data_IF_457807011041
#
_entry.id   IF_457807011041
#
_cell.length_a   1.000
_cell.length_b   1.000
_cell.length_c   1.000
_cell.angle_alpha   90.00
_cell.angle_beta   90.00
_cell.angle_gamma   90.00
#
_symmetry.space_group_name_H-M   'P 1'
#
loop_
_entity.id
_entity.type
_entity.pdbx_description
1 polymer ?
#
# COMPACT_ATOMS: atom_id res chain seq x y z
N UNK A 1 32.57 -2.59 -60.14
CA UNK A 1 32.48 -1.23 -58.45
C UNK A 1 31.23 -0.79 -59.75
N UNK A 2 30.58 -1.00 -60.60
CA UNK A 2 29.72 -0.43 -61.35
C UNK A 2 28.26 -0.85 -60.79
N UNK A 3 28.19 -2.16 -60.72
CA UNK A 3 26.69 -2.50 -60.14
C UNK A 3 26.10 -2.43 -58.77
N UNK A 4 27.09 -2.15 -58.31
CA UNK A 4 26.73 -1.57 -56.41
C UNK A 4 26.62 -0.12 -56.43
N UNK A 5 26.77 0.81 -57.64
CA UNK A 5 26.57 2.33 -57.27
C UNK A 5 25.34 2.17 -58.29
N UNK A 6 24.94 1.27 -59.36
CA UNK A 6 23.65 1.62 -59.56
C UNK A 6 22.95 0.56 -59.08
N UNK A 7 22.93 0.23 -58.26
CA UNK A 7 22.02 -0.69 -57.13
C UNK A 7 21.47 0.85 -55.66
N UNK A 8 22.48 0.86 -55.30
CA UNK A 8 22.39 2.31 -54.38
C UNK A 8 21.95 3.32 -54.98
N UNK A 9 21.97 3.88 -56.08
CA UNK A 9 21.00 4.44 -57.33
C UNK A 9 19.62 4.37 -56.96
N UNK A 10 19.55 2.92 -57.16
CA UNK A 10 17.93 2.62 -57.45
C UNK A 10 17.38 2.77 -56.49
N UNK A 11 18.03 1.87 -55.40
CA UNK A 11 17.36 1.70 -54.21
C UNK A 11 17.05 3.71 -53.34
N UNK A 12 18.00 4.38 -54.04
CA UNK A 12 17.54 6.17 -53.14
C UNK A 12 16.46 6.72 -54.53
N UNK A 13 16.80 6.19 -55.53
CA UNK A 13 15.01 6.84 -56.27
C UNK A 13 14.16 5.82 -56.05
N UNK A 14 13.74 4.66 -54.93
CA UNK A 14 12.45 4.00 -54.76
C UNK A 14 12.68 4.95 -53.24
N UNK A 15 13.27 5.00 -52.58
CA UNK A 15 13.11 6.10 -51.56
C UNK A 15 12.56 7.12 -51.44
N UNK A 16 13.11 7.95 -52.38
CA UNK A 16 12.49 9.23 -52.55
C UNK A 16 10.72 8.74 -53.19
N UNK A 17 9.96 7.66 -54.02
CA UNK A 17 8.77 7.36 -54.10
C UNK A 17 8.26 7.17 -53.33
N UNK A 18 8.61 6.58 -52.25
CA UNK A 18 8.07 5.95 -51.14
C UNK A 18 8.05 6.71 -50.62
N UNK A 19 8.84 7.86 -49.96
CA UNK A 19 8.38 9.59 -49.35
C UNK A 19 7.56 10.21 -49.71
N UNK A 20 7.38 10.03 -51.18
CA UNK A 20 6.36 11.16 -51.92
C UNK A 20 4.61 10.56 -51.64
N UNK A 21 4.96 8.99 -51.73
CA UNK A 21 3.98 8.31 -51.64
C UNK A 21 3.02 8.29 -50.17
N UNK A 22 3.89 8.62 -49.25
CA UNK A 22 4.20 8.85 -47.69
C UNK A 22 3.90 9.58 -47.42
N UNK A 23 3.84 10.69 -48.00
CA UNK A 23 3.50 12.26 -48.16
C UNK A 23 2.23 12.61 -48.81
N UNK A 24 1.71 12.06 -49.82
CA UNK A 24 0.29 11.77 -50.36
C UNK A 24 -0.61 11.03 -49.48
N UNK A 25 -0.51 10.60 -48.34
CA UNK A 25 -1.20 9.26 -47.28
C UNK A 25 -1.38 8.04 -48.16
N UNK A 26 -0.93 8.10 -49.29
CA UNK A 26 -0.98 6.51 -50.34
C UNK A 26 -0.02 5.15 -49.14
N UNK A 27 -0.31 5.28 -48.17
CA UNK A 27 0.42 4.25 -46.83
C UNK A 27 1.02 2.76 -47.63
N UNK A 28 0.08 2.06 -48.44
CA UNK A 28 0.42 0.73 -48.73
C UNK A 28 1.22 0.78 -49.54
N UNK A 29 1.36 2.01 -50.88
CA UNK A 29 2.08 1.99 -51.97
C UNK A 29 3.63 2.59 -51.31
N UNK A 30 3.39 3.39 -50.44
CA UNK A 30 5.06 4.07 -49.17
C UNK A 30 5.71 2.42 -48.64
N UNK A 31 4.81 1.50 -48.24
CA UNK A 31 4.95 0.85 -47.19
C UNK A 31 6.17 -0.42 -48.33
N UNK A 32 5.36 -0.69 -49.22
CA UNK A 32 5.81 -1.62 -50.56
C UNK A 32 6.98 -0.98 -50.85
N UNK A 33 7.05 -0.04 -51.32
CA UNK A 33 8.38 0.71 -51.71
C UNK A 33 9.20 0.55 -50.68
N UNK A 34 9.31 1.09 -49.41
CA UNK A 34 10.08 1.40 -48.28
C UNK A 34 10.82 -0.15 -48.07
N UNK A 35 10.23 -1.16 -47.90
CA UNK A 35 10.20 -3.05 -48.22
C UNK A 35 11.53 -2.85 -49.49
N UNK A 36 10.96 -2.54 -51.04
CA UNK A 36 11.86 -3.27 -51.95
C UNK A 36 13.34 -2.13 -51.40
N UNK A 37 13.12 -0.83 -51.64
CA UNK A 37 14.39 -0.33 -51.42
C UNK A 37 15.22 -0.51 -49.65
N UNK A 38 14.45 -1.11 -48.77
CA UNK A 38 15.43 -1.59 -47.49
C UNK A 38 16.16 -2.60 -48.21
N UNK A 39 15.28 -3.52 -48.88
CA UNK A 39 16.19 -4.94 -49.12
C UNK A 39 17.12 -4.62 -50.20
N UNK A 40 16.97 -4.03 -51.03
CA UNK A 40 18.30 -3.27 -52.00
C UNK A 40 19.41 -3.14 -50.82
N UNK A 41 19.03 -1.74 -50.24
CA UNK A 41 20.43 -1.47 -49.38
C UNK A 41 20.86 -2.94 -48.55
N UNK A 42 20.05 -3.47 -48.01
CA UNK A 42 20.51 -4.89 -47.35
C UNK A 42 21.60 -5.73 -48.09
N UNK A 43 21.04 -5.98 -49.60
CA UNK A 43 21.67 -6.77 -50.48
C UNK A 43 23.11 -6.17 -50.64
N UNK A 44 22.99 -4.51 -51.28
CA UNK A 44 24.25 -4.08 -51.89
C UNK A 44 25.11 -3.59 -50.17
N UNK A 45 24.95 -3.88 -48.84
CA UNK A 45 25.67 -3.58 -47.85
C UNK A 45 27.05 -4.23 -47.99
N UNK A 46 26.80 -6.16 -48.10
CA UNK A 46 27.88 -6.82 -48.11
C UNK A 46 29.27 -6.46 -48.78
N UNK A 47 28.71 -5.83 -50.21
CA UNK A 47 29.70 -5.39 -51.06
C UNK A 47 30.69 -4.09 -50.94
N UNK A 48 30.64 -3.06 -50.19
CA UNK A 48 30.42 -2.18 -49.74
C UNK A 48 31.98 -1.67 -48.67
N UNK A 49 32.52 -1.08 -49.04
CA UNK A 49 33.81 -0.68 -47.73
C UNK A 49 33.17 0.01 -46.94
N UNK A 50 33.72 -1.01 -45.55
CA UNK A 50 33.44 -0.98 -44.11
C UNK A 50 32.32 0.26 -43.63
N UNK A 51 32.82 1.61 -43.70
CA UNK A 51 33.06 2.81 -43.57
C UNK A 51 31.00 2.89 -44.44
N UNK A 52 31.17 2.66 -45.67
CA UNK A 52 30.19 3.03 -46.20
C UNK A 52 28.86 1.87 -46.17
N UNK A 53 29.43 1.04 -46.15
CA UNK A 53 28.14 0.04 -45.24
C UNK A 53 27.85 -0.38 -43.99
N UNK A 54 28.24 0.31 -43.23
CA UNK A 54 27.55 1.04 -42.00
C UNK A 54 26.84 1.86 -41.82
N UNK A 55 26.94 3.02 -42.99
CA UNK A 55 25.54 4.15 -43.40
C UNK A 55 25.04 3.41 -43.97
N UNK A 56 25.03 2.38 -45.31
CA UNK A 56 23.80 1.84 -45.60
C UNK A 56 22.75 1.46 -44.37
N UNK A 57 23.52 0.52 -43.94
CA UNK A 57 22.93 -0.15 -42.60
C UNK A 57 22.09 0.65 -41.82
N UNK A 58 22.38 2.14 -41.51
CA UNK A 58 22.22 3.45 -40.53
C UNK A 58 21.12 3.71 -41.10
N UNK A 59 21.07 3.57 -42.70
CA UNK A 59 19.59 4.10 -43.52
C UNK A 59 18.41 3.21 -43.84
N UNK A 60 18.98 1.59 -43.33
CA UNK A 60 17.68 0.34 -43.51
C UNK A 60 17.41 0.46 -42.73
N UNK A 61 17.76 0.50 -41.30
CA UNK A 61 17.22 0.65 -39.60
C UNK A 61 15.97 2.02 -39.80
N UNK A 62 16.72 2.98 -40.31
CA UNK A 62 15.61 4.14 -40.67
C UNK A 62 14.28 4.13 -41.12
N UNK A 63 14.35 3.40 -42.58
CA UNK A 63 13.67 2.89 -43.90
C UNK A 63 12.47 1.76 -42.96
N UNK A 64 13.19 1.04 -42.37
CA UNK A 64 12.67 0.29 -41.11
C UNK A 64 11.51 0.95 -39.74
N UNK A 65 12.19 1.63 -38.91
CA UNK A 65 11.25 2.53 -38.45
C UNK A 65 9.72 3.06 -38.70
N UNK A 66 9.82 3.54 -40.09
CA UNK A 66 9.03 4.29 -40.81
C UNK A 66 8.28 3.38 -41.22
N UNK A 67 8.22 2.09 -41.66
CA UNK A 67 7.74 0.91 -41.94
C UNK A 67 6.76 0.59 -40.51
N UNK A 68 7.64 0.64 -39.20
CA UNK A 68 6.76 0.15 -38.52
C UNK A 68 6.09 1.47 -37.72
N UNK A 69 6.10 2.26 -37.86
CA UNK A 69 5.21 3.92 -37.72
C UNK A 69 4.26 3.90 -38.48
N UNK A 70 3.79 3.55 -39.71
CA UNK A 70 3.36 3.54 -40.67
C UNK A 70 2.01 1.91 -40.12
N UNK A 71 2.68 1.25 -40.28
CA UNK A 71 1.44 -0.07 -39.92
C UNK A 71 1.17 0.30 -38.35
N UNK A 72 1.60 0.98 -37.22
CA UNK A 72 0.97 1.23 -35.94
C UNK A 72 -0.14 2.16 -36.08
N UNK A 73 0.64 3.41 -36.88
CA UNK A 73 -0.91 4.45 -37.40
C UNK A 73 -2.04 3.37 -38.10
N UNK A 74 -2.02 2.82 -38.76
CA UNK A 74 -2.86 1.62 -39.61
C UNK A 74 -3.59 0.95 -38.48
N UNK A 75 -2.72 0.13 -37.57
CA UNK A 75 -3.46 -0.30 -36.79
C UNK A 75 -4.58 0.00 -35.98
N UNK A 76 -4.20 1.04 -34.78
CA UNK A 76 -4.70 2.29 -34.51
C UNK A 76 -6.12 2.81 -35.66
N UNK A 77 -5.88 3.25 -37.14
CA UNK A 77 -7.15 3.26 -37.46
C UNK A 77 -7.78 2.49 -38.00
N UNK A 78 -7.52 0.77 -38.37
CA UNK A 78 -8.49 -0.31 -38.85
C UNK A 78 -8.85 -0.51 -37.64
N UNK A 79 -9.09 0.06 -36.19
CA UNK A 79 -10.16 -0.06 -35.04
C UNK A 79 -10.79 -1.45 -34.88
N UNK A 80 -9.74 -2.14 -35.38
CA UNK A 80 -10.10 -3.71 -34.69
C UNK A 80 -9.20 -4.29 -33.66
N UNK A 81 -10.05 -3.37 -32.36
CA UNK A 81 -9.69 -3.85 -31.13
C UNK A 81 -10.13 -5.74 -30.59
N UNK A 82 -8.55 -6.49 -30.68
CA UNK A 82 -9.32 -7.48 -30.45
C UNK A 82 -9.33 -7.40 -28.84
N UNK A 83 -9.85 -6.49 -28.35
CA UNK A 83 -10.48 -6.90 -26.70
C UNK A 83 -11.99 -6.20 -27.27
N UNK A 84 -12.92 -7.09 -26.41
CA UNK A 84 -14.35 -7.32 -26.39
C UNK A 84 -15.25 -5.65 -26.34
N UNK A 85 -15.59 -5.07 -27.53
CA UNK A 85 -16.13 -3.87 -27.31
C UNK A 85 -17.51 -4.32 -27.07
N UNK A 86 -17.65 -4.65 -25.09
CA UNK A 86 -18.89 -4.57 -25.05
C UNK A 86 -19.45 -2.84 -24.62
N UNK A 87 -21.00 -2.18 -25.22
CA UNK A 87 -21.38 -1.12 -24.34
C UNK A 87 -21.15 -1.51 -22.88
N UNK A 88 -20.14 -0.42 -22.22
CA UNK A 88 -19.90 -0.51 -20.76
C UNK A 88 -21.07 0.74 -20.47
N UNK A 89 -22.28 0.50 -20.36
CA UNK A 89 -23.07 0.92 -19.71
C UNK A 89 -22.47 1.37 -18.30
N UNK A 90 -21.74 2.65 -17.95
CA UNK A 90 -21.78 2.77 -16.47
C UNK A 90 -23.10 2.90 -15.53
N UNK A 91 -24.18 1.72 -15.23
CA UNK A 91 -24.63 2.00 -14.22
C UNK A 91 -24.27 2.49 -12.88
N UNK A 92 -24.60 3.66 -12.74
CA UNK A 92 -23.41 3.71 -11.15
C UNK A 92 -24.49 2.75 -10.38
N UNK A 93 -24.15 2.22 -9.71
CA UNK A 93 -25.24 1.54 -8.53
C UNK A 93 -24.36 2.68 -7.45
N UNK A 94 -25.40 2.78 -6.67
CA UNK A 94 -25.00 3.68 -5.54
C UNK A 94 -24.04 3.04 -4.71
N UNK A 95 -22.82 3.02 -4.52
CA UNK A 95 -21.86 2.71 -3.65
C UNK A 95 -23.01 2.54 -2.24
N UNK A 96 -22.52 1.13 -1.66
CA UNK A 96 -23.64 1.59 -0.15
C UNK A 96 -22.81 2.27 0.58
N UNK A 97 -23.82 3.57 0.64
CA UNK A 97 -23.31 4.17 1.81
C UNK A 97 -23.46 3.76 2.66
N UNK A 98 -22.60 2.80 3.38
CA UNK A 98 -22.37 2.76 5.32
C UNK A 98 -22.51 4.45 5.39
N UNK A 99 -23.38 4.37 5.89
CA UNK A 99 -23.83 5.49 6.78
C UNK A 99 -22.70 5.82 7.79
N UNK A 100 -21.95 6.55 7.45
CA UNK A 100 -20.37 7.20 8.33
C UNK A 100 -20.98 7.54 9.39
N UNK A 101 -21.51 6.99 10.50
CA UNK A 101 -22.56 7.76 11.78
C UNK A 101 -20.99 7.55 12.86
N UNK A 102 -20.14 8.30 12.91
CA UNK A 102 -19.20 8.41 14.08
C UNK A 102 -19.88 8.86 15.32
N UNK A 103 -19.83 7.87 16.40
CA UNK A 103 -20.23 8.00 17.65
C UNK A 103 -20.18 9.43 18.00
N UNK A 104 -20.95 10.07 19.41
CA UNK A 104 -21.11 11.56 19.89
C UNK A 104 -20.11 11.32 21.20
N UNK A 105 -20.02 10.29 21.35
CA UNK A 105 -18.94 10.04 22.49
C UNK A 105 -17.59 9.90 22.32
N UNK A 106 -16.64 10.58 22.89
CA UNK A 106 -15.56 10.66 22.68
C UNK A 106 -15.09 8.89 22.86
N UNK A 107 -15.16 8.44 23.75
CA UNK A 107 -14.64 7.58 24.36
C UNK A 107 -15.15 5.99 23.04
N UNK A 108 -16.26 5.98 22.95
CA UNK A 108 -17.00 5.38 21.98
C UNK A 108 -16.62 5.84 20.51
N UNK A 109 -16.07 6.62 20.05
CA UNK A 109 -15.43 7.37 18.90
C UNK A 109 -14.06 6.22 18.54
N UNK A 110 -13.33 6.24 19.87
CA UNK A 110 -11.92 5.26 19.76
C UNK A 110 -12.53 4.06 19.55
N UNK A 111 -13.24 3.37 19.89
CA UNK A 111 -13.56 1.80 19.62
C UNK A 111 -14.02 1.60 18.68
N UNK A 112 -14.93 2.40 17.90
CA UNK A 112 -15.51 2.94 16.65
C UNK A 112 -14.28 2.68 15.52
N UNK A 113 -13.47 4.02 16.07
CA UNK A 113 -11.83 3.86 15.22
C UNK A 113 -11.16 2.41 15.13
N UNK A 114 -11.13 2.04 16.25
CA UNK A 114 -10.46 0.45 16.00
C UNK A 114 -11.40 -0.67 15.45
N UNK A 115 -12.33 -1.03 15.90
CA UNK A 115 -13.12 -1.17 14.69
C UNK A 115 -13.14 -0.75 12.79
N UNK A 116 -12.90 -0.09 12.31
CA UNK A 116 -12.71 0.49 11.26
C UNK A 116 -11.37 0.63 10.81
N UNK A 117 -10.37 1.00 12.11
CA UNK A 117 -8.84 0.00 11.55
C UNK A 117 -8.70 -1.33 11.20
N UNK A 118 -9.66 -1.90 12.27
CA UNK A 118 -9.29 -3.59 12.00
C UNK A 118 -9.99 -3.81 10.31
N UNK A 119 -11.27 -3.86 10.07
CA UNK A 119 -11.84 -3.68 9.12
C UNK A 119 -10.97 -3.07 7.94
N UNK A 120 -10.58 -2.20 7.63
CA UNK A 120 -9.88 -1.60 6.83
C UNK A 120 -8.53 -2.82 6.44
N UNK A 121 -8.03 -2.62 7.74
CA UNK A 121 -6.39 -4.02 7.26
C UNK A 121 -7.34 -5.43 6.88
N UNK A 122 -8.19 -5.76 7.09
CA UNK A 122 -8.88 -6.89 6.92
C UNK A 122 -9.15 -7.29 5.27
N UNK A 123 -9.95 -6.16 5.08
CA UNK A 123 -10.32 -6.50 3.71
C UNK A 123 -10.90 -5.26 2.97
N UNK A 124 -10.35 -4.02 3.23
CA UNK A 124 -10.75 -2.57 3.06
C UNK A 124 -11.76 -1.77 3.86
N UNK A 125 -11.37 -0.74 3.79
CA UNK A 125 -12.81 0.34 4.74
C UNK A 125 -12.87 1.52 3.99
N UNK A 126 -14.08 2.28 4.02
CA UNK A 126 -13.92 3.97 4.32
C UNK A 126 -13.71 4.25 5.73
N UNK A 127 -12.61 4.51 5.63
CA UNK A 127 -11.76 5.40 6.94
C UNK A 127 -12.35 7.21 7.36
N UNK A 128 -12.70 7.69 6.03
CA UNK A 128 -13.35 8.90 6.19
C UNK A 128 -14.81 9.20 5.13
N UNK A 129 -15.28 9.74 5.13
CA UNK A 129 -16.56 9.64 4.25
C UNK A 129 -16.12 9.52 2.32
N UNK A 130 -14.83 10.11 2.24
CA UNK A 130 -14.25 10.35 0.87
C UNK A 130 -12.95 9.26 1.17
N UNK A 131 -12.28 8.44 1.59
CA UNK A 131 -11.87 8.18 1.95
C UNK A 131 -11.35 6.20 2.07
N UNK A 132 -11.65 5.63 1.10
CA UNK A 132 -11.53 4.39 0.64
C UNK A 132 -10.32 4.17 0.98
N UNK A 133 -9.70 3.00 1.80
CA UNK A 133 -8.32 2.75 2.37
C UNK A 133 -8.51 0.82 2.28
N UNK A 134 -8.03 0.40 0.55
CA UNK A 134 -8.10 -0.89 0.66
C UNK A 134 -7.28 -1.68 0.92
N UNK A 135 -7.66 -3.22 1.31
CA UNK A 135 -6.69 -4.09 1.72
C UNK A 135 -5.29 -3.79 1.41
N UNK A 136 -5.03 -4.27 -0.02
CA UNK A 136 -3.44 -3.70 -0.99
C UNK A 136 -2.91 -2.76 -0.36
N UNK A 137 -3.54 -1.76 0.58
CA UNK A 137 -2.79 -0.62 0.83
C UNK A 137 -2.12 -1.30 2.05
N UNK A 138 -2.63 -2.02 2.97
CA UNK A 138 -1.91 -2.48 3.62
C UNK A 138 -0.99 -3.57 3.63
N UNK A 139 -1.16 -4.27 2.60
CA UNK A 139 -0.39 -5.56 2.22
C UNK A 139 0.21 -4.83 0.73
N UNK A 140 1.05 -4.38 1.06
CA UNK A 140 2.28 -3.47 -0.32
C UNK A 140 3.31 -4.31 -0.34
N UNK A 141 3.56 -4.84 -1.27
CA UNK A 141 5.06 -5.22 -1.85
C UNK A 141 6.44 -4.00 -1.58
N UNK A 142 6.91 -4.88 -0.66
CA UNK A 142 7.76 -3.84 0.27
C UNK A 142 7.48 -2.87 1.23
N UNK A 143 6.35 -2.53 1.50
CA UNK A 143 5.91 -1.63 2.29
C UNK A 143 6.46 -1.74 3.60
N UNK A 144 6.96 -3.20 4.17
CA UNK A 144 7.41 -3.27 5.51
C UNK A 144 8.69 -2.43 5.33
N UNK A 145 9.39 -2.13 4.26
CA UNK A 145 10.72 -1.36 4.26
C UNK A 145 10.09 0.50 4.45
N UNK A 146 9.19 0.69 3.99
CA UNK A 146 8.61 2.44 4.51
C UNK A 146 7.97 2.18 5.78
N UNK A 147 7.72 1.34 6.73
CA UNK A 147 7.61 1.57 7.93
C UNK A 147 9.13 1.08 9.10
N UNK A 148 8.69 1.86 10.21
CA UNK A 148 9.65 1.92 11.22
C UNK A 148 9.18 0.85 11.82
N UNK A 149 10.66 0.92 13.26
CA UNK A 149 9.85 0.38 14.40
C UNK A 149 8.72 -1.00 14.43
N UNK A 150 8.79 -1.63 12.85
CA UNK A 150 7.93 -2.52 13.05
C UNK A 150 8.07 -4.06 14.32
N UNK A 151 9.50 -4.09 14.64
CA UNK A 151 9.50 -5.27 15.76
C UNK A 151 8.70 -4.79 17.12
N UNK A 152 9.43 -3.34 17.67
CA UNK A 152 8.69 -2.91 18.69
C UNK A 152 7.59 -2.94 19.22
N UNK A 153 6.75 -2.18 17.57
CA UNK A 153 5.33 -2.21 17.66
C UNK A 153 4.41 -3.81 18.21
N UNK A 154 5.18 -4.92 16.83
CA UNK A 154 4.47 -6.33 17.50
C UNK A 154 5.07 -6.90 18.38
N UNK A 155 6.16 -6.02 19.65
CA UNK A 155 6.42 -6.71 21.00
C UNK A 155 5.23 -5.99 21.96
N UNK A 156 4.57 -4.52 21.64
CA UNK A 156 3.49 -3.97 22.00
C UNK A 156 2.38 -4.67 21.92
N UNK A 157 1.93 -4.83 20.60
CA UNK A 157 0.75 -5.20 20.31
C UNK A 157 0.39 -6.41 21.25
N UNK A 158 1.58 -7.32 20.89
CA UNK A 158 1.47 -8.81 21.66
C UNK A 158 1.39 -8.90 23.54
N UNK A 159 2.46 -7.99 23.40
CA UNK A 159 2.20 -7.95 25.09
C UNK A 159 0.70 -7.46 25.45
N UNK A 160 0.19 -6.07 24.78
CA UNK A 160 -1.18 -5.78 24.96
C UNK A 160 -2.10 -6.80 25.01
N UNK A 161 -2.10 -7.92 24.05
CA UNK A 161 -3.13 -8.40 23.90
C UNK A 161 -3.27 -9.51 25.10
N UNK A 162 -2.04 -10.24 25.63
CA UNK A 162 -1.58 -11.03 27.01
C UNK A 162 -1.97 -10.31 27.89
N UNK A 163 -2.32 -9.10 27.73
CA UNK A 163 -2.49 -7.69 29.39
C UNK A 163 -4.33 -7.74 29.02
N UNK A 164 -4.87 -7.77 28.01
CA UNK A 164 -6.35 -7.83 27.69
C UNK A 164 -6.56 -9.25 27.75
N UNK A 165 -6.52 -10.48 27.32
CA UNK A 165 -6.39 -11.78 27.94
C UNK A 165 -6.74 -11.75 29.09
N UNK A 166 -6.16 -11.47 30.27
CA UNK A 166 -6.34 -11.49 32.14
C UNK A 166 -7.77 -10.77 31.81
N UNK A 167 -8.26 -9.68 31.33
CA UNK A 167 -9.42 -8.98 31.97
C UNK A 167 -10.15 -10.10 31.12
N UNK A 168 -10.43 -10.67 29.84
CA UNK A 168 -11.33 -11.33 29.42
C UNK A 168 -11.71 -12.75 29.90
N UNK A 169 -10.84 -13.07 30.85
CA UNK A 169 -10.97 -13.84 31.94
C UNK A 169 -11.63 -13.74 32.89
N UNK A 170 -12.02 -12.64 33.34
CA UNK A 170 -12.65 -12.16 34.94
C UNK A 170 -14.30 -12.79 33.97
N UNK A 171 -14.74 -13.76 34.54
CA UNK A 171 -16.02 -14.35 34.36
C UNK A 171 -17.42 -13.49 35.04
N UNK A 172 -17.20 -12.97 36.82
CA UNK A 172 -18.15 -12.06 37.16
C UNK A 172 -18.03 -10.66 37.16
N UNK A 173 -18.77 -9.73 36.52
CA UNK A 173 -18.51 -8.19 36.57
C UNK A 173 -19.03 -8.14 37.56
N UNK A 174 -20.59 -8.49 38.14
CA UNK A 174 -20.68 -7.91 39.31
C UNK A 174 -19.60 -8.06 40.34
N UNK A 175 -18.44 -8.62 40.39
CA UNK A 175 -17.59 -8.69 41.66
C UNK A 175 -16.56 -7.48 41.36
N UNK A 176 -17.15 -5.79 42.12
CA UNK A 176 -16.26 -5.06 41.86
C UNK A 176 -15.20 -5.25 42.38
N UNK A 177 -14.81 -5.62 43.24
CA UNK A 177 -13.40 -5.68 43.89
C UNK A 177 -12.45 -6.49 43.07
N UNK A 178 -12.84 -7.60 42.10
CA UNK A 178 -12.34 -8.12 41.54
C UNK A 178 -11.62 -7.84 40.19
N UNK A 179 -12.76 -6.66 39.43
CA UNK A 179 -12.51 -5.96 38.24
C UNK A 179 -12.18 -5.27 38.43
N UNK A 180 -12.51 -3.85 39.66
CA UNK A 180 -11.11 -2.88 39.89
C UNK A 180 -9.06 -3.74 40.24
N UNK A 181 -8.99 -4.28 40.55
CA UNK A 181 -8.20 -4.97 40.78
C UNK A 181 -7.18 -5.57 39.43
N UNK A 182 -8.18 -5.95 38.55
CA UNK A 182 -7.97 -6.63 37.19
C UNK A 182 -7.83 -5.71 36.30
N UNK A 183 -8.65 -4.35 36.32
CA UNK A 183 -8.12 -3.15 35.45
C UNK A 183 -7.13 -2.36 35.97
N UNK A 184 -6.54 -2.31 37.25
CA UNK A 184 -6.01 -1.62 37.41
C UNK A 184 -4.38 -1.81 36.94
N UNK A 185 -4.30 -3.67 37.47
CA UNK A 185 -2.86 -4.34 36.92
C UNK A 185 -3.50 -4.21 35.38
N UNK A 186 -4.17 -4.28 34.48
CA UNK A 186 -4.52 -4.18 33.09
C UNK A 186 -3.48 -2.70 32.81
N UNK A 187 -4.35 -1.20 33.62
CA UNK A 187 -3.86 -0.11 33.45
C UNK A 187 -2.17 0.21 33.66
N UNK A 188 -1.65 -0.37 34.35
CA UNK A 188 -0.01 -0.36 34.81
C UNK A 188 0.81 -1.10 34.03
N UNK A 189 0.20 -1.81 33.55
CA UNK A 189 0.72 -2.87 32.46
C UNK A 189 0.70 -1.93 30.78
N UNK A 190 -0.01 -1.50 30.89
CA UNK A 190 -0.41 -0.27 29.62
C UNK A 190 0.63 0.01 29.17
N UNK A 191 0.33 1.08 30.17
CA UNK A 191 1.37 2.53 30.54
C UNK A 191 2.67 1.80 30.82
N UNK A 192 3.18 0.96 31.03
CA UNK A 192 4.54 0.41 31.13
C UNK A 192 4.88 0.19 29.99
N UNK A 193 4.14 -0.42 29.31
CA UNK A 193 4.37 -0.59 27.78
C UNK A 193 3.85 -0.08 26.52
N UNK A 194 2.92 1.56 26.86
CA UNK A 194 3.60 2.37 25.79
C UNK A 194 4.46 3.20 26.01
N UNK A 195 4.75 3.32 27.58
CA UNK A 195 5.90 3.99 27.70
C UNK A 195 7.47 3.38 27.35
N UNK A 196 7.47 2.37 27.47
CA UNK A 196 8.35 1.46 26.48
C UNK A 196 8.27 1.35 25.16
N UNK A 197 7.44 1.01 24.26
CA UNK A 197 7.37 1.36 23.01
C UNK A 197 7.93 2.77 22.57
N UNK A 198 6.78 4.11 23.38
CA UNK A 198 7.70 5.55 22.90
C UNK A 198 9.27 5.68 23.40
N UNK A 199 9.68 4.82 24.11
CA UNK A 199 11.64 4.97 24.80
C UNK A 199 12.30 3.94 22.68
N UNK A 200 11.46 3.12 22.75
CA UNK A 200 12.02 2.35 21.60
C UNK A 200 11.77 3.25 20.16
N UNK A 201 10.64 4.13 19.97
CA UNK A 201 10.69 4.56 18.65
C UNK A 201 11.16 6.12 18.92
N UNK A 202 11.78 6.51 20.05
CA UNK A 202 12.73 7.50 20.39
C UNK A 202 11.61 8.96 20.46
N UNK A 203 10.64 8.64 20.64
CA UNK A 203 9.49 9.64 21.17
C UNK A 203 9.63 10.30 22.92
N UNK A 204 10.37 9.19 23.87
CA UNK A 204 10.58 9.54 24.75
C UNK A 204 12.24 9.36 25.02
N UNK A 205 12.82 10.43 25.87
CA UNK A 205 14.17 9.94 26.12
C UNK A 205 14.57 9.93 27.45
N UNK A 206 14.11 9.40 28.25
CA UNK A 206 13.81 8.86 29.57
C UNK A 206 14.83 7.63 30.07
N UNK A 207 16.02 7.80 30.42
CA UNK A 207 17.09 7.33 31.24
C UNK A 207 17.04 5.79 31.74
N UNK A 208 15.90 5.43 32.05
CA UNK A 208 15.45 4.43 32.94
C UNK A 208 15.80 2.54 32.10
N UNK A 209 15.50 1.53 32.71
CA UNK A 209 16.06 0.45 32.54
C UNK A 209 15.29 0.11 31.08
N UNK A 210 15.87 -0.86 30.13
CA UNK A 210 16.36 -1.36 29.01
C UNK A 210 14.67 -1.11 28.80
N UNK A 211 14.12 -0.64 27.60
CA UNK A 211 12.77 -1.01 26.97
C UNK A 211 12.38 -2.22 26.89
N UNK A 212 13.20 -2.97 26.22
CA UNK A 212 13.11 -4.17 25.45
C UNK A 212 12.68 -5.16 26.92
N UNK A 213 13.37 -4.85 27.92
CA UNK A 213 13.22 -6.12 29.05
C UNK A 213 11.87 -5.95 29.88
N UNK A 214 11.06 -4.48 29.37
CA UNK A 214 9.50 -4.48 30.20
C UNK A 214 8.74 -4.90 29.31
N UNK A 215 8.89 -5.04 28.27
CA UNK A 215 8.12 -5.28 27.00
C UNK A 215 8.13 -7.21 26.78
N UNK A 216 9.40 -7.95 26.96
CA UNK A 216 9.71 -9.37 27.65
C UNK A 216 9.03 -9.88 28.34
N UNK A 217 8.90 -8.94 30.09
CA UNK A 217 8.23 -9.34 30.96
C UNK A 217 6.12 -9.77 30.32
N UNK A 218 5.81 -8.46 29.34
CA UNK A 218 4.78 -8.34 29.41
C UNK A 218 4.63 -10.22 28.42
N UNK A 219 5.07 -10.43 27.82
CA UNK A 219 5.22 -11.42 26.59
C UNK A 219 5.03 -13.00 27.42
N UNK A 220 6.01 -12.92 28.47
CA UNK A 220 6.56 -14.12 29.31
C UNK A 220 5.10 -14.99 29.75
N UNK A 221 3.60 -14.20 29.84
CA UNK A 221 2.70 -14.47 30.26
C UNK A 221 1.54 -15.92 28.86
N UNK A 222 1.93 -14.95 27.36
CA UNK A 222 1.72 -15.55 26.53
C UNK A 222 2.45 -17.02 25.95
N UNK A 223 3.55 -16.67 25.99
CA UNK A 223 4.58 -17.70 25.83
C UNK A 223 4.71 -18.99 26.98
N UNK A 224 3.80 -19.89 26.82
CA UNK A 224 3.97 -20.68 28.05
C UNK A 224 5.02 -21.92 27.97
N UNK A 225 5.28 -22.07 26.46
CA UNK A 225 6.40 -23.14 26.04
C UNK A 225 7.98 -22.67 26.45
N UNK A 226 8.41 -21.69 27.57
CA UNK A 226 9.35 -21.33 27.86
C UNK A 226 10.42 -20.09 27.03
N UNK A 227 11.44 -19.90 27.76
CA UNK A 227 12.13 -18.80 27.30
C UNK A 227 12.86 -18.85 25.94
N UNK A 228 12.55 -20.14 25.11
CA UNK A 228 13.59 -20.45 24.01
C UNK A 228 12.06 -20.28 23.13
N UNK A 229 10.98 -20.01 22.97
CA UNK A 229 10.32 -20.05 21.96
C UNK A 229 10.24 -18.29 21.97
N UNK A 230 10.24 -17.71 23.41
CA UNK A 230 10.28 -16.39 23.50
C UNK A 230 11.18 -15.69 22.89
N UNK A 231 12.31 -16.45 23.12
CA UNK A 231 13.80 -15.91 22.30
C UNK A 231 14.05 -15.73 20.77
N UNK A 232 13.17 -17.03 20.11
CA UNK A 232 13.34 -17.05 18.31
C UNK A 232 12.18 -16.44 18.09
N UNK A 233 10.79 -16.07 18.46
CA UNK A 233 9.98 -15.41 18.48
C UNK A 233 10.15 -13.69 18.30
N UNK A 234 11.16 -13.22 19.31
CA UNK A 234 12.11 -11.94 19.36
C UNK A 234 12.78 -11.75 18.41
N UNK A 235 13.47 -12.70 18.03
CA UNK A 235 14.62 -12.83 16.65
C UNK A 235 13.60 -12.94 15.63
N UNK A 236 12.78 -13.75 15.09
CA UNK A 236 12.10 -13.30 14.00
C UNK A 236 12.20 -11.78 13.13
N UNK A 237 12.56 -11.88 11.95
CA UNK A 237 12.73 -10.57 11.48
C UNK A 237 11.39 -9.85 11.09
N UNK A 238 11.35 -8.73 11.80
CA UNK A 238 10.31 -7.72 11.85
C UNK A 238 9.26 -7.90 10.39
N UNK A 239 8.09 -8.82 10.36
CA UNK A 239 7.28 -8.92 9.37
C UNK A 239 6.20 -7.78 9.26
N UNK A 240 5.72 -6.99 8.24
CA UNK A 240 4.88 -5.92 8.10
C UNK A 240 3.61 -6.97 8.36
N UNK A 241 2.89 -7.81 8.26
CA UNK A 241 1.99 -8.96 7.74
C UNK A 241 2.06 -9.66 9.33
N UNK A 242 2.86 -9.97 10.37
CA UNK A 242 2.54 -9.79 11.49
C UNK A 242 2.35 -8.94 12.40
N UNK A 243 2.83 -7.86 12.11
CA UNK A 243 2.47 -6.64 13.05
C UNK A 243 0.85 -6.16 12.02
N UNK A 244 0.35 -6.52 11.40
CA UNK A 244 -0.93 -6.27 10.85
C UNK A 244 -1.60 -7.59 11.63
N UNK A 245 -1.19 -8.62 11.61
CA UNK A 245 -1.70 -9.78 12.42
C UNK A 245 -2.48 -9.35 13.69
N UNK A 246 -1.61 -8.92 14.52
CA UNK A 246 -1.20 -8.53 15.98
C UNK A 246 -2.07 -7.46 16.33
N UNK A 247 -1.84 -6.97 15.06
CA UNK A 247 -2.92 -5.02 15.21
C UNK A 247 -4.06 -5.25 15.03
N UNK A 248 -4.66 -6.29 14.44
CA UNK A 248 -5.76 -6.93 14.35
C UNK A 248 -6.40 -7.73 15.29
N UNK A 249 -5.69 -8.68 15.94
CA UNK A 249 -6.11 -9.03 17.06
C UNK A 249 -6.14 -8.00 18.44
N UNK A 250 -5.12 -7.15 18.41
CA UNK A 250 -5.59 -6.12 19.56
C UNK A 250 -6.68 -5.51 19.47
N UNK A 251 -7.33 -4.81 18.21
CA UNK A 251 -8.19 -4.13 17.45
C UNK A 251 -9.30 -4.75 18.24
N UNK A 252 -9.51 -6.26 17.45
CA UNK A 252 -10.38 -7.28 17.87
C UNK A 252 -10.67 -7.43 19.36
N UNK A 253 -9.35 -7.40 20.22
CA UNK A 253 -9.41 -7.49 21.83
C UNK A 253 -10.02 -6.66 22.43
N UNK A 254 -9.92 -5.22 22.20
CA UNK A 254 -9.91 -4.11 22.84
C UNK A 254 -11.69 -3.87 22.68
N UNK A 255 -12.56 -4.58 21.75
CA UNK A 255 -13.93 -4.54 22.01
C UNK A 255 -14.72 -4.81 23.20
N UNK A 256 -13.54 -5.56 24.12
CA UNK A 256 -14.32 -5.68 25.10
C UNK A 256 -14.53 -4.81 26.27
N UNK A 257 -13.83 -3.35 26.24
CA UNK A 257 -13.90 -2.43 26.99
C UNK A 257 -15.41 -1.78 26.62
N UNK A 258 -15.83 -1.78 25.34
CA UNK A 258 -17.12 -1.32 24.57
C UNK A 258 -18.43 -2.30 25.77
N UNK A 259 -17.87 -3.39 25.73
CA UNK A 259 -19.38 -4.07 26.64
C UNK A 259 -19.28 -3.91 27.88
N UNK A 260 -17.62 -3.83 28.30
CA UNK A 260 -17.89 -3.55 30.32
C UNK A 260 -18.09 -1.88 30.27
N UNK A 261 -18.09 -0.86 29.43
CA UNK A 261 -18.63 0.67 29.34
C UNK A 261 -20.14 0.17 29.53
N UNK A 262 -20.83 -0.19 28.24
CA UNK A 262 -22.10 -0.26 27.97
C UNK A 262 -22.45 -1.40 29.39
N UNK A 263 -22.26 -1.85 30.07
CA UNK A 263 -22.64 -2.49 31.24
C UNK A 263 -22.74 -1.79 32.51
N UNK A 264 -21.38 -1.26 33.08
CA UNK A 264 -21.40 -0.44 33.76
C UNK A 264 -22.28 0.54 33.96
N UNK A 265 -22.57 1.14 32.57
CA UNK A 265 -23.23 2.43 32.49
C UNK A 265 -24.72 2.05 32.78
N UNK A 266 -25.75 0.55 32.49
CA UNK A 266 -26.51 0.16 32.84
C UNK A 266 -26.80 -0.07 34.55
N UNK A 267 -25.49 -0.35 34.93
CA UNK A 267 -25.61 -1.02 36.72
C UNK A 267 -25.63 0.64 37.76
N UNK A 268 -26.26 0.27 39.09
CA UNK A 268 -26.34 1.19 39.56
C UNK A 268 -25.13 2.14 40.14
N UNK A 269 -25.37 3.33 40.17
CA UNK A 269 -24.18 3.86 40.36
C UNK A 269 -23.35 4.06 41.28
N UNK A 270 -22.53 2.88 41.87
CA UNK A 270 -21.69 3.40 43.35
C UNK A 270 -20.58 3.52 43.29
N UNK A 271 -19.92 4.16 44.25
CA UNK A 271 -18.34 4.58 44.24
C UNK A 271 -17.68 3.48 43.46
N UNK A 272 -17.98 2.45 43.64
CA UNK A 272 -17.09 1.26 43.36
C UNK A 272 -17.11 0.54 41.16
N UNK A 273 -18.39 1.38 40.84
CA UNK A 273 -19.14 1.28 39.74
C UNK A 273 -18.82 2.68 38.99
N UNK A 274 -18.26 4.15 39.75
CA UNK A 274 -17.86 5.01 39.34
C UNK A 274 -16.52 4.88 39.17
N UNK A 275 -15.37 4.15 40.11
CA UNK A 275 -13.85 4.30 39.89
C UNK A 275 -13.84 3.08 38.36
N UNK A 276 -14.39 1.69 38.63
CA UNK A 276 -14.58 1.50 37.52
C UNK A 276 -14.53 1.80 36.18
N UNK A 277 -15.97 2.84 36.21
CA UNK A 277 -15.89 3.24 34.93
C UNK A 277 -14.98 4.51 34.31
N UNK A 278 -14.03 5.01 35.63
CA UNK A 278 -12.69 5.80 35.30
C UNK A 278 -11.67 4.88 34.72
N UNK A 279 -11.57 3.88 34.72
CA UNK A 279 -10.29 3.13 34.43
C UNK A 279 -10.92 2.19 33.22
N UNK A 280 -12.05 2.14 32.94
CA UNK A 280 -12.36 1.61 31.33
C UNK A 280 -12.14 3.00 30.67
N UNK A 281 -12.95 4.17 31.06
CA UNK A 281 -12.06 5.32 29.96
C UNK A 281 -10.80 5.68 29.58
N UNK A 282 -9.76 5.37 31.26
CA UNK A 282 -8.55 5.51 30.85
C UNK A 282 -7.99 4.19 30.18
N UNK A 283 -8.55 3.38 30.02
CA UNK A 283 -8.05 1.70 29.11
C UNK A 283 -8.22 2.31 27.46
N UNK A 284 -9.56 3.29 27.54
CA UNK A 284 -9.69 3.30 26.25
C UNK A 284 -8.94 4.75 25.42
N UNK A 285 -7.94 5.36 26.60
CA UNK A 285 -7.50 6.29 26.55
C UNK A 285 -6.07 6.15 26.05
N UNK A 286 -5.77 5.16 26.49
CA UNK A 286 -4.45 4.41 26.18
C UNK A 286 -4.33 3.91 25.05
N UNK A 287 -5.23 3.50 24.67
CA UNK A 287 -5.65 2.44 23.40
C UNK A 287 -5.21 3.43 21.90
N UNK A 288 -6.35 4.80 22.28
CA UNK A 288 -6.03 5.95 21.31
C UNK A 288 -4.33 6.18 20.78
N UNK A 289 -3.68 6.49 21.96
CA UNK A 289 -2.41 6.86 22.49
C UNK A 289 -1.24 6.09 21.77
N UNK A 290 -1.63 4.72 21.90
CA UNK A 290 -0.90 3.09 21.14
C UNK A 290 -0.99 3.06 20.00
N UNK A 291 -1.74 1.89 20.21
CA UNK A 291 -2.31 1.32 18.80
C UNK A 291 -3.14 2.25 17.83
N UNK A 292 -3.69 2.61 18.13
CA UNK A 292 -4.74 3.71 17.29
C UNK A 292 -3.69 4.79 16.54
N UNK A 293 -2.88 5.48 17.33
CA UNK A 293 -1.94 6.87 17.07
C UNK A 293 -0.78 6.10 15.65
N UNK A 294 -0.67 4.96 16.15
CA UNK A 294 0.83 4.64 15.07
C UNK A 294 -0.08 3.49 14.09
N UNK A 295 -1.38 2.87 14.43
CA UNK A 295 -1.69 2.68 13.19
C UNK A 295 -2.06 3.79 12.10
N UNK A 296 -2.73 4.83 12.45
CA UNK A 296 -3.02 5.74 11.61
C UNK A 296 -1.94 6.45 11.12
N UNK A 297 -0.52 6.44 11.60
CA UNK A 297 0.32 6.53 10.97
C UNK A 297 1.13 5.72 9.70
N UNK A 298 1.13 5.04 10.06
CA UNK A 298 1.68 3.75 9.32
C UNK A 298 0.58 3.66 7.60
N UNK A 299 -0.59 3.88 8.50
CA UNK A 299 -1.82 4.00 7.61
C UNK A 299 -1.47 5.50 6.30
N UNK A 300 -1.39 6.60 7.29
CA UNK A 300 -0.81 7.72 6.06
C UNK A 300 0.24 7.74 5.21
N UNK A 301 1.11 6.99 5.93
CA UNK A 301 2.74 6.25 4.89
C UNK A 301 2.56 5.45 3.97
N UNK A 302 1.61 4.44 3.90
CA UNK A 302 1.14 3.53 2.94
C UNK A 302 0.66 4.09 1.98
N UNK A 303 -0.74 4.71 2.44
CA UNK A 303 -1.74 5.56 1.31
C UNK A 303 -0.50 6.54 0.71
N UNK A 304 0.27 7.23 1.03
CA UNK A 304 0.94 8.03 0.07
C UNK A 304 2.19 7.28 -0.76
N UNK A 305 3.11 6.08 -0.52
CA UNK A 305 3.51 5.21 -0.83
C UNK A 305 2.34 4.63 -2.36
N UNK A 306 1.39 3.85 -1.60
CA UNK A 306 0.45 3.92 -2.56
C UNK A 306 0.31 4.63 -3.70
N UNK A 307 -0.26 5.69 -3.33
CA UNK A 307 -0.58 6.58 -4.44
C UNK A 307 0.55 6.91 -5.31
N UNK A 308 1.76 7.28 -4.81
CA UNK A 308 2.85 7.13 -5.71
C UNK A 308 3.27 6.28 -6.95
N UNK A 309 3.14 5.06 -6.17
CA UNK A 309 3.08 4.10 -7.25
C UNK A 309 2.14 3.69 -8.31
N UNK A 310 0.89 4.32 -7.60
CA UNK A 310 -0.37 4.54 -8.89
C UNK A 310 -0.06 4.98 -9.45
N UNK A 311 0.80 6.56 -9.36
CA UNK A 311 0.90 8.20 -10.40
C UNK A 311 1.70 7.36 -10.88
N UNK A 312 3.42 6.50 -10.87
CA UNK A 312 4.47 6.08 -11.48
C UNK A 312 3.34 5.08 -12.79
N UNK A 313 2.48 4.19 -11.91
CA UNK A 313 1.87 3.24 -13.07
C UNK A 313 1.37 3.60 -14.57
N UNK A 314 0.38 5.22 -14.09
CA UNK A 314 -0.36 5.30 -14.58
C UNK A 314 1.11 6.36 -16.15
N UNK A 315 2.03 7.00 -15.44
CA UNK A 315 2.50 7.25 -16.47
C UNK A 315 3.53 6.45 -17.02
N UNK A 316 3.46 5.17 -16.61
CA UNK A 316 4.36 4.48 -17.78
C UNK A 316 3.11 3.51 -18.95
N UNK A 317 1.51 3.76 -18.41
CA UNK A 317 0.61 3.58 -19.35
C UNK A 317 0.48 4.20 -20.41
N UNK A 318 0.51 5.42 -20.20
CA UNK A 318 0.73 6.81 -21.24
C UNK A 318 1.52 6.78 -22.07
N UNK A 319 1.12 6.79 -23.36
CA UNK A 319 2.25 6.57 -24.24
C UNK A 319 2.75 8.56 -24.76
N UNK A 320 3.09 8.80 -23.65
CA UNK A 320 3.58 10.03 -24.23
C UNK A 320 4.33 10.68 -22.66
N UNK A 321 5.72 10.90 -22.71
CA UNK A 321 6.48 11.72 -21.62
C UNK A 321 5.74 13.30 -21.32
N UNK A 322 4.26 13.05 -20.59
CA UNK A 322 3.72 14.23 -20.08
C UNK A 322 4.84 14.52 -18.89
N UNK A 323 5.77 15.32 -18.96
CA UNK A 323 5.82 16.31 -18.06
C UNK A 323 4.81 17.16 -17.69
N UNK A 324 4.19 16.59 -16.37
CA UNK A 324 3.65 17.22 -15.45
C UNK A 324 4.47 18.55 -14.68
N UNK A 325 3.96 19.66 -15.45
CA UNK A 325 4.63 20.98 -14.87
C UNK A 325 3.86 21.02 -13.29
N UNK A 326 5.14 21.20 -12.81
CA UNK A 326 4.58 21.71 -11.26
C UNK A 326 4.32 23.14 -11.38
N UNK A 327 2.86 23.30 -11.14
CA UNK A 327 2.06 24.74 -11.60
C UNK A 327 2.49 25.36 -10.40
N UNK A 328 3.45 26.29 -10.52
CA UNK A 328 3.42 26.91 -9.44
C UNK A 328 2.26 28.05 -9.26
N UNK A 329 1.68 27.71 -8.08
CA UNK A 329 0.84 28.74 -7.65
C UNK A 329 1.24 30.26 -7.42
N UNK A 330 1.25 30.71 -8.09
CA UNK A 330 0.94 32.23 -7.75
C UNK A 330 0.17 32.90 -6.80
#
# INVERSE_FOLDING_TARGET
MNITLESLAQALTVLQQATAADLSGETETAVEMYVAAKNELDAVAPYLPRGHADVVRGHAEEVKRRIDGINCNRWAKEGKSEFPTFPLEYVPKPVPVEEFRVPLNPTFRVLWLMRLLERSIRQGAFVAPDLYVGKEVWYQNGGGAALTHTGPKIRYLTALCGAMEKLRAVANLNNTETVTKSLRKYLRTAEELTTALEMEIGIRTDGGASPRSRIERGMRGLFHKGQQVLRTWMNQEPNMELCLIWAVNTLGQAQLFERWIIYYSQVHMSPAVTEIMGFLHRAVGLLYSGPCSFLLRDMAILIERHQEKCRKSITRLLPVDVKLEGGTFS
#
